data_IF_727696745803
#
_entry.id   IF_727696745803
#
_cell.length_a   1.000
_cell.length_b   1.000
_cell.length_c   1.000
_cell.angle_alpha   90.00
_cell.angle_beta   90.00
_cell.angle_gamma   90.00
#
_symmetry.space_group_name_H-M   'P 1'
#
loop_
_entity.id
_entity.type
_entity.pdbx_description
1 polymer ?
#
# COMPACT_ATOMS: atom_id res chain seq x y z
N UNK A 1 3.80 -15.19 9.88
CA UNK A 1 4.67 -16.37 9.64
C UNK A 1 5.74 -15.57 8.47
N UNK A 2 4.54 -15.76 7.36
CA UNK A 2 5.03 -15.37 5.85
C UNK A 2 5.62 -13.95 5.79
N UNK A 3 4.98 -12.69 6.44
CA UNK A 3 6.10 -11.57 6.71
C UNK A 3 7.13 -11.61 7.04
N UNK A 4 6.97 -12.28 8.46
CA UNK A 4 8.84 -12.30 8.95
C UNK A 4 9.56 -13.22 7.78
N UNK A 5 9.54 -14.45 7.19
CA UNK A 5 10.03 -14.60 6.14
C UNK A 5 10.59 -13.62 5.02
N UNK A 6 9.46 -12.76 4.77
CA UNK A 6 9.56 -12.09 3.65
C UNK A 6 10.73 -11.18 4.21
N UNK A 7 10.56 -10.39 5.62
CA UNK A 7 11.36 -9.29 6.11
C UNK A 7 12.42 -9.80 5.80
N UNK A 8 12.85 -11.20 6.16
CA UNK A 8 14.62 -11.64 6.55
C UNK A 8 14.60 -12.12 4.73
N UNK A 9 13.99 -12.36 4.03
CA UNK A 9 14.44 -12.98 2.59
C UNK A 9 15.16 -11.16 1.66
N UNK A 10 13.75 -10.22 2.76
CA UNK A 10 14.42 -8.52 1.82
C UNK A 10 16.04 -8.29 2.32
N UNK A 11 16.41 -8.65 3.74
CA UNK A 11 17.42 -8.27 4.41
C UNK A 11 19.09 -9.18 3.86
N UNK A 12 18.29 -10.38 3.33
CA UNK A 12 19.37 -11.14 2.88
C UNK A 12 19.58 -11.05 1.35
N UNK A 13 18.81 -9.86 0.35
CA UNK A 13 18.91 -9.69 -0.58
C UNK A 13 17.93 -10.39 -1.79
N UNK A 14 17.63 -11.32 -1.02
CA UNK A 14 16.47 -12.53 -2.25
C UNK A 14 15.28 -12.04 -2.37
N UNK A 15 14.98 -11.09 -1.83
CA UNK A 15 13.66 -10.38 -1.83
C UNK A 15 13.50 -8.62 -2.05
N UNK A 16 12.96 -7.96 -3.38
CA UNK A 16 12.76 -6.92 -3.20
C UNK A 16 11.66 -6.36 -3.43
N UNK A 17 11.13 -5.23 -2.18
CA UNK A 17 9.73 -4.86 -2.17
C UNK A 17 9.77 -3.27 -1.27
N UNK A 18 9.08 -2.40 -2.04
CA UNK A 18 9.07 -1.29 -0.92
C UNK A 18 7.78 -1.42 0.05
N UNK A 19 7.16 -2.31 -0.23
CA UNK A 19 5.61 -2.43 0.55
C UNK A 19 5.29 -3.83 1.05
N UNK A 20 4.69 -4.02 1.99
CA UNK A 20 4.05 -5.29 2.49
C UNK A 20 2.28 -4.84 2.76
N UNK A 21 1.74 -6.11 2.69
CA UNK A 21 0.48 -5.63 3.08
C UNK A 21 0.39 -5.97 4.59
N UNK A 22 -0.31 -5.26 5.48
CA UNK A 22 -0.95 -5.59 6.83
C UNK A 22 -2.61 -5.54 6.94
N UNK A 23 -3.52 -6.56 7.01
CA UNK A 23 -4.42 -6.79 7.03
C UNK A 23 -4.93 -6.16 8.35
N UNK A 24 -5.86 -5.21 8.13
CA UNK A 24 -6.81 -4.76 9.44
C UNK A 24 -8.02 -4.28 9.22
N UNK A 25 -8.82 -4.48 10.32
CA UNK A 25 -10.24 -4.23 10.60
C UNK A 25 -10.89 -3.21 10.37
N UNK A 26 -9.74 -2.16 11.22
CA UNK A 26 -10.37 -0.48 10.97
C UNK A 26 -9.63 0.62 10.54
N UNK A 27 -10.02 1.48 9.81
CA UNK A 27 -9.11 2.66 8.87
C UNK A 27 -8.95 2.89 10.16
N UNK A 28 -6.96 3.35 9.54
CA UNK A 28 -6.05 3.86 10.81
C UNK A 28 -6.49 5.17 11.35
N UNK A 29 -7.46 5.98 10.16
CA UNK A 29 -7.68 7.28 10.56
C UNK A 29 -6.67 8.29 10.61
N UNK A 30 -6.55 8.91 11.69
CA UNK A 30 -5.36 9.96 12.24
C UNK A 30 -3.91 9.32 12.75
N UNK A 31 -4.23 8.08 12.78
CA UNK A 31 -2.40 7.24 13.24
C UNK A 31 -2.23 6.60 11.75
N UNK A 32 -0.65 7.10 11.95
CA UNK A 32 0.07 7.06 11.18
C UNK A 32 0.60 5.35 10.72
N UNK A 33 0.08 5.76 9.53
CA UNK A 33 0.56 3.55 8.74
C UNK A 33 2.14 4.15 8.79
N UNK A 34 2.69 3.19 9.63
CA UNK A 34 4.24 2.85 9.12
C UNK A 34 4.72 2.94 7.76
N UNK A 35 6.04 3.22 7.65
CA UNK A 35 6.62 3.42 6.00
C UNK A 35 7.21 1.90 6.12
N UNK A 36 6.68 1.66 4.84
CA UNK A 36 6.98 0.02 4.34
C UNK A 36 5.44 -0.96 4.88
N UNK A 37 4.93 -0.24 5.39
CA UNK A 37 3.69 -1.08 5.10
C UNK A 37 2.49 -0.35 4.29
N UNK A 38 1.75 -1.43 3.91
CA UNK A 38 0.59 -0.74 3.01
C UNK A 38 -0.67 -1.80 3.88
N UNK A 39 -1.70 -0.80 5.02
CA UNK A 39 -2.81 -1.50 5.47
C UNK A 39 -3.72 -1.49 4.63
N UNK A 40 -3.99 -2.52 4.31
CA UNK A 40 -5.39 -2.93 3.94
C UNK A 40 -6.68 -3.18 4.78
N UNK A 41 -7.54 -2.44 4.40
CA UNK A 41 -8.88 -2.28 5.58
C UNK A 41 -9.53 -3.78 5.01
N UNK A 42 -10.18 -4.67 5.68
CA UNK A 42 -10.96 -5.68 5.27
C UNK A 42 -11.90 -5.51 6.42
N UNK A 43 -13.24 -5.58 6.01
CA UNK A 43 -14.37 -6.00 6.93
C UNK A 43 -15.32 -6.80 5.95
N UNK A 44 -15.48 -7.73 7.18
CA UNK A 44 -16.42 -8.60 6.50
C UNK A 44 -15.99 -9.79 4.95
N UNK A 45 -14.65 -9.70 4.94
CA UNK A 45 -13.97 -10.29 3.81
C UNK A 45 -14.35 -9.14 2.39
N UNK A 46 -14.82 -7.93 2.94
CA UNK A 46 -14.58 -7.14 1.78
C UNK A 46 -13.33 -5.83 1.88
N UNK A 47 -12.87 -5.81 0.75
CA UNK A 47 -11.59 -4.74 1.13
C UNK A 47 -12.34 -3.59 0.82
N UNK A 48 -11.60 -2.38 1.49
CA UNK A 48 -12.09 -0.94 2.02
C UNK A 48 -11.84 0.08 1.77
N UNK A 49 -10.39 -0.24 1.96
CA UNK A 49 -9.37 1.09 1.50
C UNK A 49 -8.01 0.14 2.21
N UNK A 50 -6.76 0.67 1.46
CA UNK A 50 -5.48 1.09 1.37
C UNK A 50 -4.76 2.59 1.71
N UNK A 51 -4.34 1.94 2.54
CA UNK A 51 -3.70 2.65 3.56
C UNK A 51 -2.08 2.86 3.60
N UNK A 52 -1.09 4.03 3.61
CA UNK A 52 0.09 3.97 3.36
C UNK A 52 0.93 5.29 3.88
N UNK A 53 1.91 5.32 4.39
CA UNK A 53 2.71 6.74 4.07
C UNK A 53 3.09 7.09 2.52
N UNK A 54 3.07 8.16 2.46
CA UNK A 54 3.43 8.74 1.46
C UNK A 54 5.14 8.46 1.18
N UNK A 55 5.13 7.95 0.27
CA UNK A 55 6.42 7.58 -0.09
C UNK A 55 7.48 8.59 -0.96
N UNK A 56 6.61 10.02 -0.93
CA UNK A 56 7.63 10.80 -1.31
C UNK A 56 8.13 11.75 -0.42
N UNK A 57 7.94 11.27 1.13
CA UNK A 57 8.51 12.22 2.27
C UNK A 57 8.07 13.25 3.09
N UNK A 58 7.27 13.90 2.26
CA UNK A 58 5.85 14.79 2.98
C UNK A 58 5.54 14.28 3.96
N UNK A 59 5.54 13.11 4.63
CA UNK A 59 4.67 12.64 5.77
C UNK A 59 3.22 12.21 6.06
N UNK A 60 2.57 12.66 5.52
CA UNK A 60 1.30 12.65 5.16
C UNK A 60 0.49 10.91 4.49
N UNK A 61 -0.63 10.55 5.23
CA UNK A 61 -1.25 8.98 4.82
C UNK A 61 -2.15 9.48 3.52
N UNK A 62 -1.97 8.67 2.68
CA UNK A 62 -2.68 8.17 1.47
C UNK A 62 -3.83 6.93 1.95
N UNK A 63 -4.91 7.62 2.00
CA UNK A 63 -6.12 6.62 2.09
C UNK A 63 -6.72 6.22 0.81
N UNK A 64 -6.48 5.61 0.07
CA UNK A 64 -6.94 4.97 -1.48
C UNK A 64 -8.86 4.53 -1.29
N UNK A 65 -9.60 4.55 -1.72
CA UNK A 65 -10.85 3.71 -1.53
C UNK A 65 -11.01 2.85 -2.45
N UNK A 66 -11.00 1.34 -1.92
CA UNK A 66 -11.32 0.21 -3.04
C UNK A 66 -12.53 -0.17 -3.56
N UNK A 67 -13.44 0.68 -3.10
CA UNK A 67 -15.27 0.77 -2.98
C UNK A 67 -15.38 0.58 -4.95
N UNK A 68 -15.75 -0.21 -5.56
CA UNK A 68 -15.96 -0.43 -7.15
C UNK A 68 -17.11 0.45 -7.43
N UNK A 69 -17.60 1.18 -6.62
CA UNK A 69 -19.26 1.73 -6.88
C UNK A 69 -18.67 3.59 -6.58
N UNK A 70 -17.80 3.81 -6.05
CA UNK A 70 -16.94 4.96 -5.97
C UNK A 70 -15.80 5.34 -7.19
N UNK A 71 -15.74 6.71 -6.83
CA UNK A 71 -14.46 6.95 -7.86
C UNK A 71 -13.61 8.54 -7.12
N UNK A 72 -12.18 8.65 -7.05
CA UNK A 72 -11.59 7.34 -7.63
C UNK A 72 -11.45 6.41 -6.99
N UNK A 73 -11.17 4.86 -7.80
CA UNK A 73 -11.21 3.85 -7.12
C UNK A 73 -9.76 3.01 -7.49
N UNK A 74 -9.13 2.10 -6.89
CA UNK A 74 -8.43 1.15 -6.35
C UNK A 74 -8.71 0.05 -6.76
N UNK A 75 -7.47 -1.15 -7.20
CA UNK A 75 -7.58 -2.38 -6.92
C UNK A 75 -6.35 -3.00 -6.37
N UNK A 76 -6.42 -3.64 -5.25
CA UNK A 76 -5.25 -4.13 -4.71
C UNK A 76 -5.17 -5.53 -5.14
N UNK A 77 -4.15 -5.98 -5.29
CA UNK A 77 -4.09 -7.43 -5.59
C UNK A 77 -2.60 -7.59 -4.45
N UNK A 78 -2.36 -9.19 -4.49
CA UNK A 78 -1.48 -9.42 -2.98
C UNK A 78 -0.95 -10.58 -3.04
N UNK A 79 0.53 -10.63 -3.63
CA UNK A 79 1.29 -11.92 -3.86
C UNK A 79 1.60 -12.65 -2.91
N UNK A 80 1.84 -14.23 -3.03
CA UNK A 80 2.08 -15.16 -2.06
C UNK A 80 3.24 -14.37 -1.06
N UNK A 81 4.11 -13.50 -1.54
CA UNK A 81 5.15 -12.61 -0.52
C UNK A 81 4.12 -11.99 0.16
N UNK A 82 2.94 -11.63 0.54
CA UNK A 82 2.38 -10.46 0.71
C UNK A 82 2.61 -9.10 0.41
N UNK A 83 3.02 -9.11 -1.15
CA UNK A 83 3.61 -7.66 -1.52
C UNK A 83 2.14 -7.69 -2.66
N UNK A 84 2.10 -5.91 -2.39
CA UNK A 84 0.87 -4.92 -2.97
C UNK A 84 1.11 -4.80 -4.89
N UNK A 85 0.30 -5.09 -5.47
CA UNK A 85 0.04 -4.53 -6.68
C UNK A 85 -1.06 -3.75 -6.91
N UNK A 86 -1.25 -2.75 -7.08
CA UNK A 86 -1.78 -1.18 -6.86
C UNK A 86 -2.58 -0.79 -8.76
N UNK A 87 -3.66 -0.93 -8.80
CA UNK A 87 -4.18 -0.10 -10.16
C UNK A 87 -5.17 0.53 -9.58
N UNK A 88 -5.21 1.92 -10.68
CA UNK A 88 -4.49 2.03 -11.69
C UNK A 88 -3.40 3.03 -10.33
N UNK A 89 -2.49 4.22 -11.01
CA UNK A 89 -1.64 4.90 -10.33
C UNK A 89 -2.02 5.61 -9.55
N UNK A 90 -1.54 5.86 -8.47
CA UNK A 90 -1.53 6.63 -7.82
C UNK A 90 -1.13 8.39 -7.76
N UNK A 91 -1.74 9.18 -7.47
CA UNK A 91 -1.67 10.70 -7.57
C UNK A 91 -1.96 11.57 -6.62
N UNK A 92 -0.78 12.14 -5.82
CA UNK A 92 -1.53 12.63 -4.51
C UNK A 92 -1.15 14.01 -4.83
N UNK A 93 -2.31 14.63 -5.37
CA UNK A 93 -1.80 15.86 -5.41
C UNK A 93 -2.11 17.39 -4.44
N UNK A 94 -2.33 17.01 -3.14
CA UNK A 94 -2.57 18.06 -2.34
C UNK A 94 -1.54 18.32 -1.30
N UNK A 95 -0.33 17.28 -1.52
CA UNK A 95 1.07 17.67 -0.44
C UNK A 95 2.44 17.68 -1.39
N UNK A 96 2.97 16.20 -1.93
CA UNK A 96 4.32 16.43 -2.38
C UNK A 96 3.98 16.41 -4.19
N UNK A 97 2.47 16.44 -4.47
CA UNK A 97 2.05 16.17 -5.98
C UNK A 97 2.86 14.44 -6.22
N UNK A 98 3.33 13.52 -5.60
CA UNK A 98 3.45 12.44 -5.92
C UNK A 98 2.75 11.61 -7.03
N UNK A 99 3.77 10.69 -7.91
CA UNK A 99 3.11 9.75 -8.76
C UNK A 99 3.59 9.19 -8.91
N UNK A 100 2.98 7.70 -8.45
CA UNK A 100 3.71 6.58 -9.18
C UNK A 100 2.68 5.77 -8.92
N UNK A 101 3.10 4.30 -9.05
CA UNK A 101 2.65 2.75 -9.19
C UNK A 101 3.44 2.02 -8.02
N UNK A 102 2.07 0.96 -7.76
CA UNK A 102 2.82 0.11 -7.08
C UNK A 102 2.44 -1.57 -7.66
N UNK A 103 3.55 -2.12 -8.02
CA UNK A 103 3.64 -3.56 -8.54
C UNK A 103 4.38 -4.63 -7.51
N UNK A 104 3.86 -5.80 -7.39
CA UNK A 104 4.83 -6.79 -6.71
C UNK A 104 5.41 -5.85 -5.34
N UNK A 105 4.93 -4.89 -4.39
CA UNK A 105 5.36 -4.13 -3.56
C UNK A 105 6.57 -3.31 -3.67
N UNK A 106 6.66 -3.00 -4.98
CA UNK A 106 7.46 -2.03 -5.29
C UNK A 106 7.28 -0.84 -5.80
N UNK A 107 7.94 0.46 -5.22
CA UNK A 107 7.09 1.57 -5.53
C UNK A 107 7.89 2.25 -7.17
N UNK A 108 7.06 2.43 -8.02
CA UNK A 108 7.54 3.04 -9.69
C UNK A 108 6.95 4.01 -9.62
N UNK A 109 8.12 5.01 -9.37
CA UNK A 109 7.42 6.60 -9.98
C UNK A 109 7.41 7.08 -11.41
N UNK A 110 6.27 7.79 -11.80
CA UNK A 110 6.12 8.17 -12.98
C UNK A 110 6.75 9.25 -13.22
N UNK A 111 6.98 9.19 -14.44
CA UNK A 111 8.20 10.55 -15.00
C UNK A 111 7.06 11.69 -15.21
#
# INVERSE_FOLDING_TARGET
MKRLIARALRRLGWLQYNLLVYPVAQHPGNNAVPPGELWLVIDTGVKKWACMSCPGGCGVQISLSLNPDRRPRWSVETDFWGRPTMSPSIHQHRACSCHFWVKKGLIEWCR
#
